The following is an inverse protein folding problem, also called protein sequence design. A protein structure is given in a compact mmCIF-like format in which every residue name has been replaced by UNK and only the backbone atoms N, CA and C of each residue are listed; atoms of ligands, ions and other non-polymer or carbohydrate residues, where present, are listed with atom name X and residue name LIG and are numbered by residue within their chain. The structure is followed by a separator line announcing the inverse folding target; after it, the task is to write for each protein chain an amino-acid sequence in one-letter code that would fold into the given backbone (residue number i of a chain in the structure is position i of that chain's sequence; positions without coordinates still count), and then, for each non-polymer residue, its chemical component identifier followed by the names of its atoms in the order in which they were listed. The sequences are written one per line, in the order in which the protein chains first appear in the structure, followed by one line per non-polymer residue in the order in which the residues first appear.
data_IF_578635106858
#
_entry.id   IF_578635106858
#
_cell.length_a   1.000
_cell.length_b   1.000
_cell.length_c   1.000
_cell.angle_alpha   90.00
_cell.angle_beta   90.00
_cell.angle_gamma   90.00
#
_symmetry.space_group_name_H-M   'P 1'
#
loop_
_entity.id
_entity.type
_entity.pdbx_description
1 polymer ?
#
# COMPACT_ATOMS: atom_id res chain seq x y z
N UNK A 1 11.64 -12.82 21.55
CA UNK A 1 10.78 -12.76 22.16
C UNK A 1 9.67 -11.55 22.26
N UNK A 2 8.83 -11.61 21.54
CA UNK A 2 7.57 -10.60 21.68
C UNK A 2 6.92 -11.35 23.41
N UNK A 3 6.64 -9.83 23.65
CA UNK A 3 6.37 -10.06 25.21
C UNK A 3 4.45 -10.42 25.52
N UNK A 4 4.48 -11.12 25.94
CA UNK A 4 3.38 -12.09 26.30
C UNK A 4 2.12 -11.69 26.16
N UNK A 5 2.23 -10.25 26.60
CA UNK A 5 1.06 -9.34 27.30
C UNK A 5 1.16 -7.60 26.47
N UNK A 6 1.79 -7.86 25.91
CA UNK A 6 1.97 -5.76 25.46
C UNK A 6 0.45 -5.48 24.61
N UNK A 7 0.07 -6.71 24.35
CA UNK A 7 -1.35 -6.36 23.69
C UNK A 7 -2.90 -6.11 24.25
N UNK A 8 -2.41 -6.25 26.02
CA UNK A 8 -3.57 -6.58 26.61
C UNK A 8 -3.70 -5.75 27.47
N UNK A 9 -2.52 -4.72 27.62
CA UNK A 9 -2.31 -3.33 28.10
C UNK A 9 -3.52 -2.07 27.69
N UNK A 10 -3.86 -1.29 28.69
CA UNK A 10 -4.94 -0.31 28.81
C UNK A 10 -4.28 0.77 27.75
N UNK A 11 -2.73 1.43 28.01
CA UNK A 11 -1.64 1.61 27.02
C UNK A 11 -2.10 1.47 25.60
N UNK A 12 -2.13 0.02 25.49
CA UNK A 12 -1.87 -0.38 24.05
C UNK A 12 -3.43 -0.51 23.34
N UNK A 13 -4.09 -0.58 23.66
CA UNK A 13 -5.58 -0.08 23.51
C UNK A 13 -5.69 1.06 23.56
N UNK A 14 -5.19 1.93 23.97
CA UNK A 14 -5.66 3.49 24.08
C UNK A 14 -5.06 4.44 22.96
N UNK A 15 -3.71 3.31 22.41
CA UNK A 15 -2.76 3.62 21.08
C UNK A 15 -3.28 3.33 19.62
N UNK A 16 -4.04 2.08 20.02
CA UNK A 16 -4.80 1.51 19.11
C UNK A 16 -6.10 2.67 18.68
N UNK A 17 -6.81 3.18 19.06
CA UNK A 17 -7.94 4.51 19.42
C UNK A 17 -7.48 4.98 18.46
N UNK A 18 -5.99 5.67 19.36
CA UNK A 18 -5.39 6.88 18.55
C UNK A 18 -5.16 6.74 17.20
N UNK A 19 -4.44 5.60 16.59
CA UNK A 19 -4.64 4.87 15.59
C UNK A 19 -5.62 5.30 14.61
N UNK A 20 -6.69 4.65 15.29
CA UNK A 20 -7.92 4.72 14.56
C UNK A 20 -8.21 6.21 13.70
N UNK A 21 -8.13 7.37 14.50
CA UNK A 21 -7.96 8.51 14.08
C UNK A 21 -9.53 9.18 13.90
N UNK A 22 -10.85 8.68 14.82
CA UNK A 22 -11.69 8.65 14.74
C UNK A 22 -11.77 9.61 16.11
N UNK A 23 -11.38 11.27 15.84
CA UNK A 23 -11.94 12.05 17.32
C UNK A 23 -13.20 11.52 17.97
N UNK A 24 -13.81 11.08 17.48
CA UNK A 24 -15.61 11.50 18.31
C UNK A 24 -15.46 10.23 19.03
N UNK A 25 -14.26 9.17 18.84
CA UNK A 25 -14.51 8.23 19.92
C UNK A 25 -13.84 8.11 20.60
N UNK A 26 -12.21 8.92 20.76
CA UNK A 26 -11.76 9.23 22.15
C UNK A 26 -12.32 9.41 23.15
N UNK A 27 -13.49 10.12 23.51
CA UNK A 27 -14.43 10.21 24.80
C UNK A 27 -14.74 8.90 25.13
N UNK A 28 -15.05 7.85 24.39
CA UNK A 28 -15.53 6.28 24.67
C UNK A 28 -13.96 5.80 24.92
N UNK A 29 -12.87 6.01 24.81
CA UNK A 29 -11.65 4.86 24.85
C UNK A 29 -11.54 4.93 25.92
N UNK A 30 -11.59 5.44 27.16
CA UNK A 30 -11.45 5.30 28.91
C UNK A 30 -12.33 4.23 28.69
N UNK A 31 -13.86 3.99 28.45
CA UNK A 31 -14.75 3.44 28.91
C UNK A 31 -14.82 1.89 28.64
N UNK A 32 -14.67 2.12 26.96
CA UNK A 32 -14.41 0.81 26.17
C UNK A 32 -13.35 0.53 26.59
N UNK A 33 -11.88 0.92 27.22
CA UNK A 33 -11.17 0.38 26.79
C UNK A 33 -11.11 -1.63 28.11
N UNK A 34 -11.44 -1.04 29.08
CA UNK A 34 -11.94 -1.93 29.96
C UNK A 34 -12.59 -3.18 29.73
N UNK A 35 -13.51 -2.93 29.03
CA UNK A 35 -14.51 -4.04 28.19
C UNK A 35 -13.69 -4.68 26.83
N UNK A 36 -12.91 -3.88 26.38
CA UNK A 36 -12.08 -4.62 25.61
C UNK A 36 -11.35 -5.57 25.77
N UNK A 37 -10.44 -4.80 26.85
CA UNK A 37 -9.22 -6.00 27.35
C UNK A 37 -10.31 -7.30 28.37
N UNK A 38 -10.98 -7.50 28.80
CA UNK A 38 -11.98 -8.37 29.05
C UNK A 38 -12.39 -9.11 28.22
N UNK A 39 -13.06 -8.98 27.11
CA UNK A 39 -13.04 -9.61 25.69
C UNK A 39 -12.20 -10.18 25.10
N UNK A 40 -11.44 -9.54 25.37
CA UNK A 40 -9.71 -10.16 24.78
C UNK A 40 -9.39 -11.60 25.55
N UNK A 41 -9.22 -11.29 26.74
CA UNK A 41 -8.62 -12.35 27.80
C UNK A 41 -9.63 -13.37 28.66
N UNK A 42 -11.07 -12.88 27.89
CA UNK A 42 -12.00 -13.82 28.05
C UNK A 42 -12.17 -15.24 26.95
N UNK A 43 -11.77 -14.36 25.74
CA UNK A 43 -11.79 -14.99 24.99
C UNK A 43 -13.09 -15.15 24.05
N UNK A 44 -14.36 -14.02 24.39
CA UNK A 44 -15.30 -13.80 24.06
C UNK A 44 -15.86 -13.13 22.96
N UNK A 45 -14.48 -12.81 22.05
CA UNK A 45 -15.11 -11.50 21.12
C UNK A 45 -16.10 -12.64 19.96
N UNK A 46 -17.01 -11.84 19.54
CA UNK A 46 -17.67 -12.69 18.48
C UNK A 46 -17.73 -11.09 17.78
N UNK A 47 -17.61 -11.60 16.24
CA UNK A 47 -17.74 -10.87 14.74
C UNK A 47 -18.73 -10.81 14.49
N UNK A 48 -19.68 -10.31 13.50
CA UNK A 48 -20.63 -10.29 12.52
C UNK A 48 -20.26 -10.65 11.23
N UNK A 49 -20.52 -11.11 10.14
CA UNK A 49 -19.74 -11.54 9.01
C UNK A 49 -19.87 -9.73 8.13
N UNK A 50 -18.66 -9.48 7.47
CA UNK A 50 -18.43 -8.66 6.83
C UNK A 50 -19.50 -8.47 5.72
N UNK A 51 -19.80 -7.36 4.87
CA UNK A 51 -20.43 -7.36 3.61
C UNK A 51 -19.71 -6.54 3.01
N UNK A 52 -20.25 -6.82 1.77
CA UNK A 52 -19.22 -6.29 0.56
C UNK A 52 -20.32 -5.13 -0.28
N UNK A 53 -19.46 -3.95 -0.67
CA UNK A 53 -19.75 -3.32 -1.74
C UNK A 53 -18.63 -3.29 -2.86
N UNK A 54 -19.47 -3.54 -4.16
CA UNK A 54 -18.50 -2.92 -5.18
C UNK A 54 -18.77 -1.49 -5.57
N UNK A 55 -17.34 -1.65 -6.04
CA UNK A 55 -16.39 -0.59 -6.45
C UNK A 55 -15.77 -0.63 -8.06
N UNK A 56 -15.96 0.11 -8.97
CA UNK A 56 -15.78 0.09 -9.66
C UNK A 56 -14.31 1.21 -9.58
N UNK A 57 -13.06 0.39 -10.04
CA UNK A 57 -11.71 0.95 -10.28
C UNK A 57 -12.03 1.89 -11.35
N UNK A 58 -11.41 3.00 -10.89
CA UNK A 58 -11.62 4.01 -12.00
C UNK A 58 -10.72 4.37 -12.73
N UNK A 59 -9.41 3.42 -12.59
CA UNK A 59 -8.12 3.48 -13.72
C UNK A 59 -8.30 2.14 -14.60
N UNK A 60 -8.70 0.61 -13.95
CA UNK A 60 -8.98 -0.38 -14.13
C UNK A 60 -9.90 -0.64 -14.96
N UNK A 61 -11.35 0.20 -14.92
CA UNK A 61 -12.31 -0.20 -14.63
C UNK A 61 -13.06 -1.42 -14.04
N UNK A 62 -11.75 -2.09 -13.15
CA UNK A 62 -12.13 -3.64 -12.49
C UNK A 62 -13.20 -3.60 -11.48
N UNK A 63 -13.91 -3.81 -11.74
CA UNK A 63 -15.04 -4.15 -10.52
C UNK A 63 -13.78 -4.92 -9.04
N UNK A 64 -14.16 -4.15 -7.69
CA UNK A 64 -13.25 -4.61 -6.86
C UNK A 64 -14.89 -4.75 -5.59
N UNK A 65 -14.86 -6.04 -5.42
CA UNK A 65 -15.49 -6.22 -3.56
C UNK A 65 -14.50 -5.70 -2.68
N UNK A 66 -15.08 -4.18 -1.85
CA UNK A 66 -14.56 -3.61 -0.45
C UNK A 66 -15.37 -4.47 0.77
N UNK A 67 -14.77 -4.98 1.44
CA UNK A 67 -15.14 -5.85 2.57
C UNK A 67 -15.49 -4.39 3.47
N UNK A 68 -16.68 -4.17 3.76
CA UNK A 68 -17.24 -2.94 5.32
C UNK A 68 -17.44 -3.46 6.30
N UNK A 69 -16.16 -3.30 6.99
CA UNK A 69 -16.29 -3.88 8.64
C UNK A 69 -17.08 -3.06 9.48
N UNK A 70 -17.91 -3.40 10.52
CA UNK A 70 -18.12 -2.18 11.60
C UNK A 70 -17.40 -1.88 12.06
N UNK A 71 -17.80 -0.76 12.84
CA UNK A 71 -17.03 -0.14 13.60
C UNK A 71 -16.26 -1.09 14.80
N UNK A 72 -16.42 -1.84 15.49
CA UNK A 72 -15.84 -2.69 16.46
C UNK A 72 -15.08 -3.37 15.98
N UNK A 73 -15.00 -3.64 14.67
CA UNK A 73 -13.67 -4.85 13.89
C UNK A 73 -12.99 -3.71 13.60
N UNK A 74 -12.92 -2.87 12.70
CA UNK A 74 -12.24 -2.15 12.76
C UNK A 74 -11.44 -1.67 13.97
N UNK A 75 -11.81 -0.98 14.79
CA UNK A 75 -11.51 -1.16 16.48
C UNK A 75 -10.03 -2.43 16.49
N UNK A 76 -10.64 -3.13 16.72
CA UNK A 76 -10.11 -4.54 16.74
C UNK A 76 -8.93 -5.14 15.86
N UNK A 77 -9.38 -4.63 14.47
CA UNK A 77 -8.04 -4.91 13.48
C UNK A 77 -6.65 -3.60 13.61
N UNK A 78 -6.72 -2.55 14.63
CA UNK A 78 -6.09 -1.38 15.05
C UNK A 78 -5.44 -2.36 16.39
N UNK A 79 -6.02 -2.76 16.89
CA UNK A 79 -5.54 -3.82 17.95
C UNK A 79 -4.66 -4.63 18.00
N UNK A 80 -4.83 -5.36 16.94
CA UNK A 80 -4.23 -6.80 16.15
C UNK A 80 -2.77 -6.16 15.64
N UNK A 81 -2.75 -5.16 14.82
CA UNK A 81 -1.71 -4.27 14.15
C UNK A 81 -1.05 -3.89 14.81
N UNK A 82 -1.40 -3.17 15.93
CA UNK A 82 -0.25 -2.17 16.84
C UNK A 82 0.21 -3.46 17.86
N UNK A 83 0.03 -4.68 18.57
CA UNK A 83 0.30 -5.87 18.62
C UNK A 83 1.29 -6.29 18.01
N UNK A 84 1.17 -6.62 16.91
CA UNK A 84 1.75 -7.04 15.64
C UNK A 84 3.24 -6.03 15.16
N UNK A 85 3.45 -4.91 15.80
CA UNK A 85 4.45 -4.17 15.58
C UNK A 85 5.72 -4.49 15.72
N UNK A 86 6.02 -5.06 16.64
CA UNK A 86 7.44 -5.55 16.50
C UNK A 86 7.76 -6.86 15.63
N UNK A 87 6.82 -7.53 15.14
CA UNK A 87 6.85 -8.52 14.14
C UNK A 87 6.64 -7.83 12.75
N UNK A 88 6.04 -6.44 12.97
CA UNK A 88 6.05 -5.98 11.41
C UNK A 88 7.39 -5.15 10.70
N UNK A 89 8.26 -5.43 11.86
CA UNK A 89 9.55 -4.76 11.36
C UNK A 89 10.06 -5.98 10.91
N UNK A 90 9.99 -7.27 10.23
CA UNK A 90 10.50 -8.20 9.26
C UNK A 90 9.78 -8.18 7.96
N UNK A 91 8.81 -6.99 7.81
CA UNK A 91 8.32 -6.50 6.40
C UNK A 91 9.84 -5.75 5.76
N UNK A 92 9.95 -6.24 4.59
CA UNK A 92 11.13 -5.81 3.72
C UNK A 92 11.31 -4.47 3.82
N UNK A 93 12.47 -3.69 3.95
CA UNK A 93 12.66 -2.14 3.64
C UNK A 93 11.68 -1.25 2.14
N UNK A 94 11.59 -1.95 1.37
CA UNK A 94 10.93 -1.74 -0.18
C UNK A 94 10.03 -2.42 -0.35
N UNK A 95 9.25 -2.60 0.55
CA UNK A 95 7.83 -3.24 0.67
C UNK A 95 6.76 -2.12 1.15
N UNK A 96 6.02 -1.70 0.26
CA UNK A 96 5.51 -0.64 0.09
C UNK A 96 4.05 -0.67 0.03
N UNK A 97 3.23 0.67 0.26
CA UNK A 97 1.63 0.68 0.47
C UNK A 97 1.58 0.28 1.70
N UNK A 98 0.37 0.74 1.84
CA UNK A 98 -0.38 0.28 3.11
C UNK A 98 0.62 0.31 5.06
N UNK A 99 1.66 1.12 4.48
CA UNK A 99 2.92 1.11 5.34
C UNK A 99 3.10 2.33 6.07
N UNK A 100 3.34 2.92 7.38
CA UNK A 100 3.38 4.39 7.59
C UNK A 100 5.06 4.65 6.82
N UNK A 101 4.98 5.81 5.81
CA UNK A 101 6.16 6.33 5.92
C UNK A 101 6.11 5.61 4.30
N UNK A 102 6.04 4.45 4.05
CA UNK A 102 5.90 3.54 2.81
C UNK A 102 5.77 3.80 1.85
N UNK A 103 4.41 5.04 1.81
CA UNK A 103 3.97 4.91 0.66
C UNK A 103 4.19 5.52 -0.56
N UNK A 104 3.53 5.75 -2.07
CA UNK A 104 3.88 6.03 -3.41
C UNK A 104 4.80 6.40 -3.49
N UNK A 105 4.94 7.67 -3.08
CA UNK A 105 6.38 8.68 -3.11
C UNK A 105 7.14 8.10 -2.52
N UNK A 106 7.64 7.40 -1.14
CA UNK A 106 8.81 6.33 -1.07
C UNK A 106 9.33 5.83 -2.40
N UNK A 107 8.34 4.44 -2.90
CA UNK A 107 8.69 4.12 -3.67
C UNK A 107 9.02 4.33 -5.11
N UNK A 108 8.61 5.91 -5.53
CA UNK A 108 9.05 6.35 -6.59
C UNK A 108 10.56 7.09 -6.64
N UNK A 109 10.68 7.54 -5.25
CA UNK A 109 12.19 8.31 -5.09
C UNK A 109 13.07 7.35 -4.74
N UNK A 110 12.61 5.63 -4.24
CA UNK A 110 13.89 4.79 -3.83
C UNK A 110 14.00 4.26 -5.48
N UNK A 111 13.17 3.97 -6.46
CA UNK A 111 13.73 3.67 -7.91
C UNK A 111 14.47 4.65 -8.76
N UNK A 112 13.47 5.58 -8.53
CA UNK A 112 14.32 7.36 -9.03
C UNK A 112 16.04 6.93 -8.48
N UNK A 113 16.47 6.63 -7.78
CA UNK A 113 17.84 7.07 -6.86
C UNK A 113 18.74 5.75 -7.60
N UNK A 114 17.90 4.87 -7.73
CA UNK A 114 18.82 3.06 -8.31
C UNK A 114 18.86 3.47 -10.00
N UNK A 115 17.95 4.02 -10.43
CA UNK A 115 18.57 4.31 -11.75
C UNK A 115 19.16 5.15 -12.10
N UNK A 116 20.02 5.91 -11.08
CA UNK A 116 21.13 6.60 -11.61
C UNK A 116 22.46 6.11 -11.81
N UNK A 117 22.18 4.66 -10.95
CA UNK A 117 23.28 3.89 -10.99
C UNK A 117 23.51 3.09 -12.62
N UNK A 118 24.59 3.61 -13.47
CA UNK A 118 24.75 2.98 -14.54
C UNK A 118 24.95 1.64 -14.41
N UNK A 119 25.38 0.56 -13.58
CA UNK A 119 25.29 -0.59 -13.59
C UNK A 119 23.76 -1.30 -13.22
N UNK A 120 22.77 -0.77 -13.14
CA UNK A 120 21.46 -1.28 -13.35
C UNK A 120 20.77 -1.14 -14.99
N UNK A 121 20.85 -2.42 -15.52
CA UNK A 121 20.77 -2.21 -17.52
C UNK A 121 19.34 -2.78 -17.15
N UNK A 122 18.91 -4.09 -16.38
CA UNK A 122 17.63 -4.74 -16.85
C UNK A 122 16.81 -4.39 -15.45
N UNK A 123 14.85 -4.38 -15.56
CA UNK A 123 13.71 -4.87 -14.63
C UNK A 123 12.95 -5.35 -14.96
N UNK A 124 12.59 -6.59 -13.84
CA UNK A 124 11.99 -7.28 -14.22
C UNK A 124 10.65 -6.75 -13.40
N UNK A 125 9.39 -7.33 -13.80
CA UNK A 125 7.84 -6.78 -13.41
C UNK A 125 6.95 -7.81 -13.61
N UNK A 126 6.17 -8.13 -12.76
CA UNK A 126 4.94 -9.21 -12.11
C UNK A 126 4.25 -8.52 -11.24
N UNK A 127 2.70 -8.93 -11.32
CA UNK A 127 1.82 -9.18 -10.63
C UNK A 127 1.49 -9.77 -9.83
N UNK A 128 1.07 -10.31 -8.54
CA UNK A 128 0.03 -11.39 -8.27
C UNK A 128 -1.39 -11.54 -8.81
N UNK A 129 -1.82 -12.66 -9.30
CA UNK A 129 -3.04 -12.32 -9.48
C UNK A 129 -4.39 -12.16 -8.30
N UNK A 130 -5.11 -11.96 -8.14
CA UNK A 130 -6.03 -11.96 -7.25
C UNK A 130 -5.57 -11.94 -6.02
N UNK A 131 -4.32 -10.72 -5.51
CA UNK A 131 -3.96 -10.87 -4.45
C UNK A 131 -4.07 -11.23 -2.80
N UNK A 132 -4.94 -10.52 -2.51
CA UNK A 132 -5.92 -10.65 -1.71
C UNK A 132 -6.84 -11.41 -1.50
N UNK A 133 -7.64 -11.56 -2.42
CA UNK A 133 -8.44 -12.87 -2.19
C UNK A 133 -7.99 -14.45 -2.40
N UNK A 134 -6.37 -14.50 -2.95
CA UNK A 134 -6.09 -15.60 -3.05
C UNK A 134 -4.89 -16.13 -2.22
N UNK A 135 -5.05 -15.45 -1.00
CA UNK A 135 -4.01 -15.57 0.13
C UNK A 135 -4.74 -16.41 0.90
N UNK A 136 -4.43 -17.32 1.23
CA UNK A 136 -5.01 -18.60 2.18
C UNK A 136 -4.29 -17.96 3.29
N UNK A 137 -5.54 -17.99 4.28
CA UNK A 137 -5.49 -17.53 5.84
C UNK A 137 -4.80 -18.75 6.40
N UNK A 138 -5.19 -19.95 6.52
CA UNK A 138 -4.67 -20.72 7.41
C UNK A 138 -3.01 -20.85 7.08
N UNK A 139 -2.60 -20.88 5.81
CA UNK A 139 -0.57 -20.56 5.46
C UNK A 139 -0.68 -19.08 6.36
N UNK A 140 -1.38 -18.08 5.79
CA UNK A 140 -0.88 -17.18 6.88
C UNK A 140 -0.71 -16.92 8.68
N UNK A 141 -1.91 -18.16 9.17
CA UNK A 141 -1.81 -17.95 10.75
C UNK A 141 -0.64 -19.49 11.27
N UNK A 142 -0.18 -20.31 9.91
CA UNK A 142 0.51 -20.93 10.15
C UNK A 142 2.33 -20.34 10.53
N UNK A 143 2.26 -19.45 9.02
CA UNK A 143 3.09 -18.50 9.25
C UNK A 143 3.37 -17.44 10.59
N UNK A 144 2.05 -16.91 11.16
CA UNK A 144 2.22 -16.02 12.06
C UNK A 144 2.94 -17.09 13.54
N UNK A 145 2.13 -18.16 13.52
CA UNK A 145 2.52 -18.96 14.78
C UNK A 145 4.22 -19.71 14.95
N UNK A 146 4.87 -19.23 13.89
CA UNK A 146 6.19 -19.41 14.03
C UNK A 146 6.97 -18.47 14.48
N UNK A 147 6.41 -17.35 14.47
CA UNK A 147 6.84 -16.30 15.17
C UNK A 147 6.44 -15.73 16.33
N UNK A 148 4.81 -15.53 16.72
CA UNK A 148 4.17 -15.23 17.28
C UNK A 148 3.87 -16.49 18.49
N UNK A 149 4.49 -16.33 19.40
CA UNK A 149 3.58 -17.11 20.52
C UNK A 149 2.55 -16.68 21.71
N UNK A 150 2.22 -15.44 21.27
CA UNK A 150 0.53 -15.11 22.27
C UNK A 150 -0.59 -15.26 21.67
N UNK A 151 -1.02 -16.31 22.25
CA UNK A 151 -2.19 -17.17 21.75
C UNK A 151 -3.56 -16.24 21.50
N UNK A 152 -3.97 -15.47 22.26
CA UNK A 152 -4.78 -14.43 22.76
C UNK A 152 -4.78 -13.41 21.03
N UNK A 153 -3.72 -13.06 20.82
CA UNK A 153 -3.42 -12.33 19.50
C UNK A 153 -3.59 -12.68 18.40
N UNK A 154 -3.09 -14.14 18.23
CA UNK A 154 -3.33 -15.34 17.18
C UNK A 154 -4.51 -15.79 17.23
N UNK A 155 -5.77 -15.96 18.31
CA UNK A 155 -6.88 -16.20 18.35
C UNK A 155 -7.66 -14.75 17.18
N UNK A 156 -6.94 -13.77 18.08
CA UNK A 156 -7.88 -12.33 17.63
C UNK A 156 -8.26 -12.39 16.14
N UNK A 157 -6.72 -12.70 15.54
CA UNK A 157 -6.19 -12.10 14.26
C UNK A 157 -6.74 -12.97 13.51
N UNK A 158 -7.29 -14.74 14.18
CA UNK A 158 -8.06 -15.63 13.10
C UNK A 158 -9.52 -15.15 12.91
N UNK A 159 -10.48 -14.80 14.09
CA UNK A 159 -11.02 -14.36 14.26
C UNK A 159 -11.67 -13.16 13.48
N UNK A 160 -10.69 -11.89 13.39
CA UNK A 160 -11.02 -11.15 12.55
C UNK A 160 -11.03 -11.35 11.24
N UNK A 161 -10.31 -12.52 10.61
CA UNK A 161 -10.10 -12.90 9.15
C UNK A 161 -10.77 -13.62 9.13
N UNK A 162 -11.40 -14.82 9.58
CA UNK A 162 -12.36 -15.60 9.77
C UNK A 162 -13.79 -14.80 9.03
N UNK A 163 -13.91 -13.75 9.64
CA UNK A 163 -15.21 -12.86 9.12
C UNK A 163 -15.50 -12.53 7.38
N UNK A 164 -14.28 -12.77 6.87
CA UNK A 164 -14.26 -12.61 5.40
C UNK A 164 -14.66 -13.64 4.36
N UNK A 165 -15.40 -14.14 3.44
CA UNK A 165 -15.80 -14.52 2.54
C UNK A 165 -14.82 -15.37 2.37
N UNK A 166 -13.52 -14.97 1.31
CA UNK A 166 -12.68 -15.37 0.91
C UNK A 166 -11.10 -14.72 0.92
N UNK A 167 -10.16 -15.30 1.59
CA UNK A 167 -8.41 -14.89 1.71
C UNK A 167 -8.37 -13.67 2.50
N UNK A 168 -8.14 -12.66 1.91
CA UNK A 168 -8.02 -11.18 2.71
C UNK A 168 -9.34 -10.25 1.92
N UNK A 169 -9.68 -9.46 3.08
CA UNK A 169 -10.27 -8.41 2.82
C UNK A 169 -9.65 -6.91 1.98
N UNK A 170 -9.86 -6.79 1.10
CA UNK A 170 -9.96 -5.21 0.69
C UNK A 170 -10.47 -4.25 1.48
N UNK A 171 -10.37 -3.53 2.18
CA UNK A 171 -10.98 -2.75 3.20
C UNK A 171 -10.76 -2.59 4.42
N UNK A 172 -10.34 -3.45 4.72
CA UNK A 172 -9.71 -4.29 6.44
C UNK A 172 -8.05 -3.73 6.33
N UNK A 173 -8.27 -2.76 7.51
CA UNK A 173 -7.18 -2.67 8.08
C UNK A 173 -6.13 -3.60 8.48
N UNK A 174 -6.15 -4.63 9.37
CA UNK A 174 -5.43 -5.60 9.72
C UNK A 174 -4.69 -6.32 8.13
N UNK A 175 -5.57 -6.79 6.73
CA UNK A 175 -5.37 -6.93 5.77
C UNK A 175 -4.17 -6.33 4.90
N UNK A 176 -4.18 -5.63 5.38
CA UNK A 176 -3.48 -4.76 4.44
C UNK A 176 -1.78 -5.17 5.14
N UNK A 177 -1.75 -5.29 5.99
CA UNK A 177 -0.47 -5.57 7.20
C UNK A 177 -0.09 -7.15 6.88
N UNK A 178 -1.28 -8.17 7.32
CA UNK A 178 -0.84 -9.60 6.86
C UNK A 178 -0.51 -9.58 5.19
N UNK A 179 -1.28 -8.84 4.05
CA UNK A 179 -0.80 -9.10 2.97
C UNK A 179 1.10 -8.83 2.72
N UNK A 180 1.28 -7.92 3.42
CA UNK A 180 2.96 -7.22 3.51
C UNK A 180 3.57 -8.38 4.14
N UNK A 181 2.84 -8.74 5.20
CA UNK A 181 3.60 -9.53 5.87
C UNK A 181 3.84 -11.23 5.44
N UNK A 182 2.81 -11.13 4.77
CA UNK A 182 3.03 -12.98 4.15
C UNK A 182 3.57 -12.81 3.04
N UNK A 183 3.67 -11.56 2.24
CA UNK A 183 4.25 -11.35 0.87
C UNK A 183 6.21 -11.51 0.94
N UNK A 184 6.25 -10.73 2.13
CA UNK A 184 8.07 -10.80 3.02
C UNK A 184 8.61 -11.95 2.58
N UNK A 185 7.95 -13.04 2.73
CA UNK A 185 8.79 -14.12 2.57
C UNK A 185 9.44 -14.38 1.04
N UNK A 186 8.60 -13.94 -0.18
CA UNK A 186 9.18 -13.74 -1.54
C UNK A 186 10.20 -12.69 -0.99
N UNK A 187 9.90 -11.61 -0.90
CA UNK A 187 11.07 -10.27 -1.08
C UNK A 187 12.73 -10.85 -0.31
N UNK A 188 12.29 -11.72 0.73
CA UNK A 188 13.59 -12.18 1.50
C UNK A 188 14.25 -13.12 1.20
N UNK A 189 13.01 -14.17 0.66
CA UNK A 189 14.11 -15.20 -0.91
C UNK A 189 14.78 -14.52 -1.45
N UNK A 190 14.50 -13.88 -2.64
CA UNK A 190 15.31 -13.28 -3.62
C UNK A 190 16.37 -12.25 -3.16
N UNK A 191 16.50 -11.62 -1.38
CA UNK A 191 17.66 -10.96 -1.21
C UNK A 191 18.60 -11.96 -0.28
N UNK A 192 17.73 -13.40 -0.19
CA UNK A 192 18.49 -14.62 0.76
C UNK A 192 19.43 -15.34 -0.66
N UNK A 193 18.58 -15.73 -1.59
CA UNK A 193 18.62 -16.67 -2.49
C UNK A 193 19.82 -16.32 -3.87
N UNK A 194 19.21 -14.31 -4.13
CA UNK A 194 19.67 -14.27 -5.46
C UNK A 194 21.39 -13.50 -5.41
N UNK A 195 22.03 -14.05 -5.49
CA UNK A 195 23.67 -14.06 -5.57
C UNK A 195 24.57 -15.13 -5.89
N UNK A 196 25.65 -15.06 -6.59
CA UNK A 196 26.42 -16.09 -6.63
C UNK A 196 28.12 -15.57 -5.72
N UNK A 197 28.69 -16.67 -5.45
CA UNK A 197 29.92 -16.44 -4.87
C UNK A 197 31.00 -16.68 -6.05
N UNK A 198 31.79 -15.41 -6.00
CA UNK A 198 33.10 -15.28 -6.48
C UNK A 198 34.31 -15.55 -5.82
N UNK A 199 35.14 -16.06 -6.08
CA UNK A 199 36.39 -16.07 -5.66
C UNK A 199 38.08 -15.19 -6.24
N UNK A 200 37.78 -13.96 -5.02
CA UNK A 200 38.61 -12.84 -5.78
C UNK A 200 40.62 -13.36 -6.00
N UNK A 201 41.30 -12.82 -6.66
CA UNK A 201 42.77 -12.95 -6.98
C UNK A 201 43.47 -12.97 -5.87
N UNK A 202 42.89 -12.08 -4.46
CA UNK A 202 43.23 -12.91 -3.40
C UNK A 202 43.01 -13.84 -2.70
N UNK A 203 42.33 -14.67 -3.27
CA UNK A 203 41.93 -15.90 -2.30
C UNK A 203 40.45 -15.47 -1.82
N UNK A 204 39.91 -14.16 -1.65
CA UNK A 204 38.73 -14.05 -0.73
C UNK A 204 37.79 -14.12 -1.57
N UNK A 205 36.82 -15.06 -1.18
CA UNK A 205 35.02 -15.20 -1.45
C UNK A 205 34.06 -14.15 -1.25
N UNK A 206 33.78 -13.77 -2.01
CA UNK A 206 32.89 -12.11 -2.73
C UNK A 206 31.35 -13.05 -2.96
N UNK A 207 30.47 -12.48 -1.67
CA UNK A 207 29.23 -12.65 -2.61
C UNK A 207 28.69 -11.17 -3.29
N UNK A 208 28.24 -11.79 -4.34
CA UNK A 208 27.54 -10.92 -5.76
C UNK A 208 26.36 -11.01 -5.52
N UNK A 209 25.68 -9.77 -5.00
CA UNK A 209 24.04 -9.83 -5.71
C UNK A 209 23.79 -9.95 -6.87
N UNK A 210 22.63 -10.55 -7.48
CA UNK A 210 22.26 -10.80 -8.97
C UNK A 210 21.26 -10.11 -9.06
N UNK A 211 20.61 -9.74 -7.93
CA UNK A 211 19.03 -8.65 -7.92
C UNK A 211 19.82 -7.83 -6.96
N UNK A 212 20.02 -6.29 -7.76
CA UNK A 212 20.62 -5.51 -7.00
C UNK A 212 19.46 -4.53 -5.73
N UNK A 213 18.03 -4.55 -6.44
CA UNK A 213 17.23 -3.58 -5.81
C UNK A 213 15.68 -4.38 -6.27
N UNK A 214 15.00 -4.57 -5.33
CA UNK A 214 13.45 -5.00 -5.39
C UNK A 214 12.76 -3.79 -4.51
N UNK A 215 11.49 -3.86 -5.26
CA UNK A 215 10.43 -3.43 -4.79
C UNK A 215 9.10 -3.72 -4.63
N UNK A 216 8.53 -3.90 -3.79
CA UNK A 216 7.44 -4.80 -3.62
C UNK A 216 5.98 -3.66 -3.51
N UNK A 217 5.02 -3.54 -4.34
CA UNK A 217 3.77 -2.25 -4.31
C UNK A 217 2.66 -3.18 -3.48
N UNK A 218 2.48 -4.10 -2.75
CA UNK A 218 2.00 -4.82 -2.57
C UNK A 218 1.54 -5.70 -3.59
N UNK A 219 0.76 -6.36 -4.60
CA UNK A 219 1.07 -7.36 -5.44
C UNK A 219 2.15 -7.14 -6.67
N UNK A 220 2.26 -5.81 -6.62
CA UNK A 220 2.98 -5.26 -7.71
C UNK A 220 4.91 -5.28 -7.78
N UNK A 221 5.61 -6.68 -8.23
CA UNK A 221 6.49 -6.18 -7.85
C UNK A 221 7.45 -6.33 -8.94
N UNK A 222 8.69 -5.51 -8.83
CA UNK A 222 9.64 -4.72 -9.27
C UNK A 222 11.03 -5.09 -8.94
N UNK A 223 11.94 -6.14 -9.58
CA UNK A 223 13.33 -6.62 -9.40
C UNK A 223 14.38 -5.75 -10.51
N UNK A 224 15.72 -5.27 -10.07
CA UNK A 224 16.52 -4.66 -10.74
C UNK A 224 17.74 -5.26 -10.67
N UNK A 225 18.32 -5.20 -12.14
CA UNK A 225 19.35 -5.56 -12.11
C UNK A 225 20.61 -5.24 -12.69
N UNK A 226 22.24 -6.19 -13.28
CA UNK A 226 22.58 -6.19 -14.46
C UNK A 226 22.58 -6.75 -15.49
N UNK A 227 21.97 -8.20 -15.45
CA UNK A 227 22.02 -8.77 -16.40
C UNK A 227 20.72 -9.97 -16.50
N UNK A 228 20.15 -9.56 -17.87
CA UNK A 228 18.80 -9.88 -17.83
C UNK A 228 18.84 -10.88 -17.39
N UNK A 229 19.92 -12.41 -17.89
CA UNK A 229 19.96 -14.13 -17.20
C UNK A 229 19.37 -14.11 -15.71
N UNK A 230 19.89 -13.05 -14.58
CA UNK A 230 19.85 -12.92 -13.51
C UNK A 230 18.33 -12.76 -13.27
N UNK A 231 18.35 -11.43 -13.73
CA UNK A 231 16.77 -11.06 -13.48
C UNK A 231 15.56 -12.00 -14.19
N UNK A 232 15.88 -13.10 -15.17
CA UNK A 232 14.52 -14.36 -15.42
C UNK A 232 14.86 -15.05 -15.03
N UNK A 233 16.19 -15.47 -13.73
CA UNK A 233 16.09 -16.40 -13.12
C UNK A 233 15.62 -15.97 -11.60
N UNK A 234 15.52 -14.67 -11.26
CA UNK A 234 14.99 -13.66 -9.85
C UNK A 234 13.25 -14.43 -10.18
N UNK A 235 12.80 -13.60 -11.72
CA UNK A 235 11.36 -14.15 -11.90
C UNK A 235 11.34 -15.31 -11.70
N UNK A 236 11.59 -16.48 -11.98
CA UNK A 236 11.41 -17.96 -11.94
C UNK A 236 11.53 -18.53 -10.34
N UNK A 237 12.67 -17.96 -9.54
CA UNK A 237 12.31 -18.08 -8.15
C UNK A 237 10.80 -16.94 -7.53
N UNK A 238 10.81 -15.95 -7.96
CA UNK A 238 9.31 -15.24 -7.56
C UNK A 238 7.83 -16.41 -7.47
N UNK A 239 7.91 -16.86 -8.95
CA UNK A 239 6.94 -17.82 -9.59
C UNK A 239 7.22 -18.74 -8.94
N UNK A 240 8.09 -19.73 -8.46
CA UNK A 240 8.18 -20.70 -7.65
C UNK A 240 7.77 -20.45 -5.94
N UNK A 241 8.22 -19.66 -5.47
CA UNK A 241 7.90 -19.11 -4.03
C UNK A 241 6.52 -18.64 -3.85
N UNK A 242 5.47 -18.05 -5.12
CA UNK A 242 4.45 -17.77 -5.23
C UNK A 242 3.60 -18.50 -5.19
N UNK A 243 3.80 -19.64 -5.77
CA UNK A 243 3.30 -21.22 -6.08
C UNK A 243 3.25 -21.81 -4.45
N UNK A 244 4.31 -21.98 -4.20
CA UNK A 244 4.72 -22.71 -2.61
C UNK A 244 3.51 -21.61 -1.42
N UNK A 245 3.10 -20.66 -2.09
CA UNK A 245 2.39 -19.92 -0.71
C UNK A 245 1.44 -20.10 -1.47
N UNK A 246 0.79 -20.69 -2.47
CA UNK A 246 -0.38 -20.63 -2.97
C UNK A 246 -0.99 -19.56 -3.75
N UNK A 247 -0.47 -18.95 -3.74
CA UNK A 247 -0.18 -17.75 -5.17
C UNK A 247 -0.12 -17.79 -6.47
N UNK A 248 -0.50 -16.89 -7.33
CA UNK A 248 -0.29 -17.17 -8.90
C UNK A 248 0.39 -15.82 -9.08
N UNK A 249 1.57 -16.01 -9.42
CA UNK A 249 1.80 -14.87 -10.87
C UNK A 249 1.16 -14.84 -12.26
N UNK A 250 1.03 -13.59 -12.60
CA UNK A 250 0.35 -13.37 -13.50
C UNK A 250 0.97 -13.60 -15.31
N UNK A 251 0.76 -14.11 -15.85
CA UNK A 251 1.67 -14.81 -17.08
C UNK A 251 2.14 -13.99 -17.94
N UNK A 252 1.84 -12.39 -17.99
CA UNK A 252 2.27 -10.91 -18.47
C UNK A 252 3.15 -10.54 -17.88
N UNK A 253 4.19 -11.33 -17.10
CA UNK A 253 5.37 -10.63 -16.59
C UNK A 253 6.66 -10.18 -17.61
N UNK A 254 6.87 -9.46 -17.15
CA UNK A 254 8.04 -8.78 -18.07
C UNK A 254 9.69 -8.97 -17.69
N UNK A 255 10.52 -8.88 -18.67
CA UNK A 255 12.10 -8.39 -18.07
C UNK A 255 12.17 -7.89 -19.53
N UNK A 256 13.08 -6.75 -19.15
CA UNK A 256 13.44 -5.33 -20.14
C UNK A 256 14.65 -4.58 -20.09
N UNK A 257 15.08 -3.75 -20.55
CA UNK A 257 16.23 -2.80 -20.80
C UNK A 257 16.23 -1.91 -20.30
N UNK A 258 16.51 -1.39 -18.84
CA UNK A 258 16.32 0.24 -18.29
C UNK A 258 17.33 1.30 -19.06
N UNK A 259 17.88 0.60 -20.00
CA UNK A 259 19.07 1.51 -21.07
C UNK A 259 18.23 2.03 -22.17
N UNK A 260 18.00 3.39 -22.63
CA UNK A 260 17.56 3.57 -23.71
C UNK A 260 18.97 3.72 -24.99
N UNK A 261 18.69 3.07 -26.11
CA UNK A 261 19.25 3.15 -26.80
C UNK A 261 18.98 4.71 -27.73
N UNK A 262 18.06 5.10 -27.39
CA UNK A 262 17.55 6.07 -28.56
C UNK A 262 16.48 6.66 -27.43
N UNK A 263 16.14 8.19 -27.57
CA UNK A 263 15.01 8.84 -27.22
C UNK A 263 13.69 8.48 -27.21
N UNK A 264 12.92 7.59 -27.80
CA UNK A 264 12.06 6.96 -27.83
C UNK A 264 11.81 5.62 -27.82
N UNK A 265 12.76 4.68 -27.10
CA UNK A 265 12.94 3.52 -27.15
C UNK A 265 11.92 3.23 -26.23
N UNK A 266 11.39 3.76 -25.29
CA UNK A 266 9.60 3.05 -25.33
C UNK A 266 9.52 1.91 -23.36
N UNK A 267 10.94 2.18 -23.07
CA UNK A 267 11.24 1.12 -22.40
C UNK A 267 11.30 1.66 -20.44
N UNK A 268 9.92 1.75 -19.78
CA UNK A 268 9.52 2.27 -19.07
C UNK A 268 9.41 1.39 -17.62
N UNK A 269 9.65 1.61 -16.32
CA UNK A 269 8.86 1.16 -15.52
C UNK A 269 7.72 1.96 -15.33
N UNK A 270 6.90 0.94 -15.09
CA UNK A 270 5.02 1.23 -15.33
C UNK A 270 4.24 0.07 -13.90
N UNK A 271 4.56 1.54 -12.53
CA UNK A 271 4.24 1.21 -11.38
C UNK A 271 3.66 2.10 -10.28
N UNK A 272 3.11 1.84 -9.83
CA UNK A 272 2.00 3.15 -9.25
C UNK A 272 1.81 4.25 -9.70
N UNK A 273 1.01 4.37 -10.93
CA UNK A 273 0.05 5.06 -11.80
C UNK A 273 1.03 6.12 -12.54
N UNK A 274 2.47 5.72 -12.39
CA UNK A 274 3.57 6.54 -13.32
C UNK A 274 4.62 5.68 -13.85
N UNK A 275 5.02 6.13 -15.48
CA UNK A 275 5.87 6.12 -15.90
C UNK A 275 7.67 6.36 -16.02
N UNK A 276 8.14 5.47 -15.58
CA UNK A 276 9.62 5.82 -14.66
C UNK A 276 10.61 5.75 -15.54
N UNK A 277 10.90 6.52 -16.59
CA UNK A 277 12.40 6.16 -16.64
C UNK A 277 13.69 6.22 -16.29
N UNK A 278 14.99 5.97 -16.87
CA UNK A 278 16.17 6.70 -16.33
C UNK A 278 16.03 7.53 -15.54
N UNK A 279 16.03 8.98 -16.47
CA UNK A 279 16.52 10.39 -16.44
C UNK A 279 14.81 10.90 -16.06
N UNK A 280 13.66 11.05 -16.60
CA UNK A 280 12.79 11.66 -16.41
C UNK A 280 11.52 10.26 -15.85
N UNK A 281 10.28 10.58 -15.14
CA UNK A 281 9.10 10.17 -14.75
C UNK A 281 7.77 11.07 -15.60
N UNK A 282 7.06 10.17 -16.02
CA UNK A 282 5.89 10.55 -16.65
C UNK A 282 4.80 9.83 -15.86
N UNK A 283 3.30 10.35 -16.01
CA UNK A 283 1.94 10.07 -15.52
C UNK A 283 1.89 9.27 -16.31
N UNK A 284 1.36 8.01 -16.26
CA UNK A 284 0.79 7.11 -17.15
C UNK A 284 -0.57 7.38 -17.56
N UNK A 285 -0.70 7.25 -18.79
CA UNK A 285 -1.58 7.95 -20.32
C UNK A 285 -3.04 7.61 -19.35
N UNK A 286 -3.59 6.94 -18.69
CA UNK A 286 -5.13 6.75 -18.26
C UNK A 286 -5.44 7.79 -16.92
N UNK A 287 -4.17 8.01 -16.81
CA UNK A 287 -4.16 8.70 -15.35
C UNK A 287 -4.10 10.37 -15.80
N UNK A 288 -3.66 10.42 -17.08
CA UNK A 288 -2.94 12.47 -17.25
C UNK A 288 -4.54 11.85 -17.98
N UNK A 289 -5.10 11.37 -18.89
CA UNK A 289 -6.75 11.96 -19.12
C UNK A 289 -8.02 12.01 -18.24
N UNK A 290 -7.28 11.79 -17.37
CA UNK A 290 -8.45 11.83 -16.17
C UNK A 290 -8.20 13.35 -15.17
N UNK A 291 -6.50 13.50 -15.28
CA UNK A 291 -6.28 15.21 -14.66
C UNK A 291 -6.28 15.97 -15.25
N UNK A 292 -6.46 15.78 -17.03
CA UNK A 292 -7.08 16.29 -18.05
C UNK A 292 -8.26 16.83 -17.56
N UNK A 293 -9.21 15.86 -17.83
CA UNK A 293 -10.43 16.25 -17.81
C UNK A 293 -10.94 17.43 -16.88
N UNK A 294 -10.32 16.78 -15.94
CA UNK A 294 -10.52 17.63 -14.40
C UNK A 294 -10.63 18.89 -14.38
N UNK A 295 -9.27 19.36 -14.62
CA UNK A 295 -8.83 20.66 -14.95
C UNK A 295 -9.41 21.37 -15.83
N UNK A 296 -9.73 21.05 -16.95
CA UNK A 296 -10.25 21.71 -18.16
C UNK A 296 -11.93 22.03 -17.37
N UNK A 297 -12.40 20.77 -16.94
CA UNK A 297 -13.97 20.92 -16.09
C UNK A 297 -13.91 22.43 -14.96
N UNK A 298 -12.86 22.64 -13.84
CA UNK A 298 -12.27 22.86 -13.05
C UNK A 298 -12.45 24.54 -13.87
N UNK A 299 -11.71 24.89 -14.22
CA UNK A 299 -11.08 26.08 -14.92
C UNK A 299 -12.30 26.36 -15.99
N UNK A 300 -13.02 25.72 -16.77
CA UNK A 300 -13.84 26.61 -17.51
C UNK A 300 -15.28 26.87 -16.50
N UNK A 301 -15.49 26.18 -15.07
CA UNK A 301 -15.83 26.50 -14.01
C UNK A 301 -15.46 28.29 -13.54
N UNK A 302 -14.05 28.28 -13.56
CA UNK A 302 -13.50 29.65 -12.40
C UNK A 302 -14.01 30.57 -14.21
N UNK A 303 -13.66 30.63 -14.74
CA UNK A 303 -13.65 31.15 -15.51
C UNK A 303 -15.08 31.93 -15.92
N UNK A 304 -16.49 30.79 -15.77
CA UNK A 304 -17.45 31.73 -16.19
C UNK A 304 -17.81 32.10 -14.50
N UNK A 305 -17.04 31.88 -13.37
CA UNK A 305 -17.43 32.47 -12.21
C UNK A 305 -18.51 31.60 -11.27
N UNK A 306 -18.51 30.42 -11.52
CA UNK A 306 -19.57 29.47 -11.14
C UNK A 306 -18.90 28.89 -10.25
N UNK A 307 -19.75 28.32 -9.20
CA UNK A 307 -18.98 27.73 -8.07
C UNK A 307 -18.83 25.73 -8.62
N UNK A 308 -17.36 25.41 -7.83
CA UNK A 308 -16.70 24.30 -8.12
C UNK A 308 -17.16 23.39 -7.32
N UNK A 309 -18.38 21.88 -7.93
CA UNK A 309 -18.70 21.01 -7.33
C UNK A 309 -17.54 21.08 -6.44
N UNK A 310 -17.79 20.04 -4.79
CA UNK A 310 -17.01 19.81 -4.06
C UNK A 310 -16.39 18.50 -4.44
N UNK A 311 -16.76 17.46 -4.99
CA UNK A 311 -16.38 16.33 -5.86
C UNK A 311 -15.60 16.61 -6.70
N UNK A 312 -15.46 17.52 -7.85
CA UNK A 312 -14.66 17.97 -8.84
C UNK A 312 -13.41 18.92 -8.20
N UNK A 313 -13.74 19.30 -7.27
CA UNK A 313 -12.44 20.19 -5.91
C UNK A 313 -11.74 19.15 -5.14
N UNK A 314 -11.94 18.65 -4.86
CA UNK A 314 -11.43 17.20 -4.14
C UNK A 314 -11.00 16.85 -5.11
N UNK A 315 -11.04 16.68 -6.28
CA UNK A 315 -10.68 15.34 -7.70
C UNK A 315 -9.35 15.99 -8.00
N UNK A 316 -9.52 17.40 -8.00
CA UNK A 316 -8.44 18.46 -8.36
C UNK A 316 -7.29 18.52 -7.50
N UNK A 317 -7.52 18.53 -6.28
CA UNK A 317 -6.46 18.81 -5.21
C UNK A 317 -5.65 16.95 -5.44
N UNK A 318 -6.43 16.12 -5.00
CA UNK A 318 -6.11 14.57 -4.95
C UNK A 318 -4.83 14.74 -6.09
N UNK A 319 -4.84 14.99 -7.27
CA UNK A 319 -4.25 15.07 -8.16
C UNK A 319 -2.58 15.62 -8.09
N UNK A 320 -2.54 16.61 -7.31
CA UNK A 320 -1.66 17.63 -7.10
C UNK A 320 -0.15 16.53 -6.49
N UNK A 321 -0.51 15.12 -5.99
CA UNK A 321 0.73 14.47 -5.26
C UNK A 321 1.43 13.67 -6.44
N UNK A 322 0.35 13.51 -7.35
CA UNK A 322 1.32 12.92 -8.79
C UNK A 322 2.08 13.55 -9.99
N UNK A 323 1.13 15.07 -9.83
CA UNK A 323 1.63 15.82 -10.58
C UNK A 323 3.18 16.59 -9.86
N UNK A 324 3.48 16.61 -8.76
CA UNK A 324 4.69 16.47 -8.07
C UNK A 324 5.52 16.17 -8.23
N UNK A 325 4.83 14.79 -7.96
CA UNK A 325 6.53 13.15 -8.33
C UNK A 325 6.71 13.19 -9.46
N UNK A 326 5.99 13.50 -10.65
CA UNK A 326 6.53 13.73 -12.08
C UNK A 326 7.04 14.78 -12.69
N UNK A 327 7.28 14.57 -13.98
CA UNK A 327 8.28 15.43 -15.01
C UNK A 327 7.24 16.60 -15.43
N UNK A 328 6.17 17.39 -14.67
CA UNK A 328 5.20 17.55 -15.03
C UNK A 328 4.81 19.32 -15.51
N UNK A 329 6.01 19.68 -15.79
CA UNK A 329 5.98 21.10 -15.95
C UNK A 329 4.75 22.11 -16.77
N UNK A 330 5.15 21.42 -17.79
CA UNK A 330 3.95 21.85 -19.42
C UNK A 330 2.93 21.52 -19.01
N UNK A 331 2.32 20.20 -18.31
CA UNK A 331 1.29 20.32 -17.98
C UNK A 331 0.78 21.05 -16.97
N UNK A 332 1.31 21.45 -15.53
CA UNK A 332 1.18 22.13 -14.99
C UNK A 332 0.84 23.95 -15.32
N UNK A 333 1.82 24.35 -16.40
CA UNK A 333 1.81 25.62 -17.16
C UNK A 333 0.38 25.48 -17.75
N UNK A 334 0.39 24.46 -19.11
CA UNK A 334 -0.89 24.42 -19.90
C UNK A 334 -1.94 24.72 -18.83
N UNK A 335 -2.02 23.90 -17.41
CA UNK A 335 -3.74 23.42 -16.85
C UNK A 335 -4.03 24.64 -15.69
N UNK A 336 -2.91 25.38 -15.73
CA UNK A 336 -2.60 26.30 -14.58
C UNK A 336 -2.84 25.34 -13.31
N UNK A 337 -2.33 24.58 -13.09
CA UNK A 337 -2.75 24.16 -11.95
C UNK A 337 -2.56 24.30 -10.40
N UNK A 338 -1.26 25.12 -10.54
CA UNK A 338 -1.33 25.89 -8.86
C UNK A 338 -2.49 26.88 -8.89
N UNK A 339 -3.09 27.64 -9.74
CA UNK A 339 -4.16 28.57 -9.39
C UNK A 339 -5.55 27.86 -9.03
N UNK A 340 -5.90 26.61 -10.39
CA UNK A 340 -6.89 25.76 -10.13
C UNK A 340 -6.84 25.20 -8.84
N UNK A 341 -5.64 24.38 -8.25
CA UNK A 341 -5.68 23.53 -6.60
C UNK A 341 -5.84 24.71 -5.34
N UNK A 342 -5.33 26.32 -5.92
CA UNK A 342 -5.79 27.05 -4.55
C UNK A 342 -7.05 27.11 -4.31
N UNK A 343 -7.73 27.44 -5.35
CA UNK A 343 -9.11 27.75 -5.64
C UNK A 343 -10.11 26.32 -5.00
N UNK A 344 -9.80 25.35 -5.58
CA UNK A 344 -9.80 23.65 -5.26
C UNK A 344 -9.90 23.46 -3.95
N UNK A 345 -8.84 23.80 -2.96
CA UNK A 345 -8.38 23.96 -1.51
C UNK A 345 -9.25 24.65 -0.77
N UNK A 346 -9.38 26.05 -1.79
CA UNK A 346 -10.21 26.71 -0.97
C UNK A 346 -11.82 25.98 -0.47
N UNK A 347 -12.98 25.45 -1.67
CA UNK A 347 -14.02 24.97 -1.86
C UNK A 347 -14.09 23.94 -0.55
N UNK A 348 -12.93 23.25 -0.51
CA UNK A 348 -12.61 21.79 0.01
C UNK A 348 -12.44 22.52 1.59
N UNK A 349 -12.01 23.38 2.32
CA UNK A 349 -11.49 23.90 3.32
C UNK A 349 -13.06 24.42 4.04
N UNK A 350 -13.81 25.40 3.16
CA UNK A 350 -15.00 26.17 3.38
C UNK A 350 -15.93 25.04 3.80
N UNK A 351 -15.90 23.88 3.27
CA UNK A 351 -16.88 22.88 3.57
C UNK A 351 -16.96 22.02 4.57
N UNK A 352 -15.15 21.49 5.21
CA UNK A 352 -14.87 21.08 5.86
C UNK A 352 -15.39 22.13 7.30
N UNK A 353 -15.21 23.33 7.09
CA UNK A 353 -15.33 24.28 8.48
C UNK A 353 -16.98 24.23 8.47
N UNK A 354 -17.65 24.45 7.40
CA UNK A 354 -19.27 24.14 7.49
C UNK A 354 -19.78 22.75 8.52
N UNK A 355 -19.13 21.41 7.65
CA UNK A 355 -19.32 20.56 8.60
C UNK A 355 -19.37 20.32 9.78
N UNK A 356 -18.07 20.90 10.71
CA UNK A 356 -17.58 20.99 11.97
C UNK A 356 -18.15 21.82 12.64
N UNK A 357 -18.97 23.03 12.24
CA UNK A 357 -19.79 23.71 12.94
C UNK A 357 -21.32 23.23 13.26
N UNK A 358 -21.49 22.75 11.80
CA UNK A 358 -23.06 21.82 12.10
C UNK A 358 -23.07 20.77 13.23
N UNK A 359 -21.98 20.10 13.09
CA UNK A 359 -21.54 18.90 14.38
C UNK A 359 -21.71 19.40 15.82
N UNK A 360 -21.06 20.86 15.86
CA UNK A 360 -20.57 21.47 17.03
C UNK A 360 -22.15 21.82 17.76
N UNK A 361 -22.74 22.72 16.20
CA UNK A 361 -24.52 22.58 16.95
C UNK A 361 -25.03 21.63 17.59
N UNK A 362 -25.02 20.55 16.92
CA UNK A 362 -25.87 19.07 17.36
C UNK A 362 -25.52 18.43 18.47
N UNK A 363 -24.03 19.04 18.78
CA UNK A 363 -23.64 18.61 20.54
C UNK A 363 -23.83 19.26 21.21
N UNK A 364 -24.38 20.77 21.03
CA UNK A 364 -24.70 21.93 21.80
C UNK A 364 -26.45 21.64 21.98
N UNK A 365 -26.84 20.74 21.82
CA UNK A 365 -28.47 20.58 21.19
C UNK A 365 -28.85 19.49 21.27
N UNK A 366 -27.81 18.46 22.43
CA UNK A 366 -28.25 17.01 22.73
C UNK A 366 -27.87 17.07 24.00
#
# INVERSE_FOLDING_TARGET
MFSEYSGLSKDFIKRAFEEFGIKALRPFAETAVDGIREELIQNKIKFKPIWYKEKIDASSQKVRWIGIQNIKQQIYDYIAVEAMKDFLKRIGEYQCAALKHKGQSYGIKAIKKWLRNKNIRYAGQCDIKKCYPSIDREKVMEFLRKYIKNEPLLNLIALLIGTFETGLSIGSYLSQYLCNVFLSQIYHEIAERMYRIRKKRNGIMERIKLVLHQLFYMDDILILGTNAKDIHKAMKLITQKAEELGLKIKDNWIVFTTVMKRKDDGHFIDIMGVRIYRHHITIRQRVFLRVRRAYKKAQALIKQKKKIPLWLARKCASYKGILDHTNSQKIKKKYQTVQTIKVCKGVVSHESKIRQKAKQSYREAA
#
